data_IF_642071970034
#
_entry.id   IF_642071970034
#
_cell.length_a   1.000
_cell.length_b   1.000
_cell.length_c   1.000
_cell.angle_alpha   90.00
_cell.angle_beta   90.00
_cell.angle_gamma   90.00
#
_symmetry.space_group_name_H-M   'P 1'
#
loop_
_entity.id
_entity.type
_entity.pdbx_description
1 polymer ?
#
# COMPACT_ATOMS: atom_id res chain seq x y z
N UNK A 1 19.62 -6.81 10.91
CA UNK A 1 18.81 -8.20 11.68
C UNK A 1 18.49 -7.03 13.26
N UNK A 2 19.42 -6.19 13.42
CA UNK A 2 19.34 -5.26 14.92
C UNK A 2 18.44 -5.03 15.30
N UNK A 3 17.44 -4.06 13.88
CA UNK A 3 16.03 -3.73 13.54
C UNK A 3 15.01 -4.53 14.09
N UNK A 4 15.31 -5.82 13.30
CA UNK A 4 14.52 -6.88 12.92
C UNK A 4 14.28 -7.53 14.16
N UNK A 5 15.46 -7.66 15.11
CA UNK A 5 15.55 -8.54 16.50
C UNK A 5 14.21 -7.49 17.30
N UNK A 6 14.80 -6.22 17.11
CA UNK A 6 14.01 -4.83 18.78
C UNK A 6 12.62 -5.39 18.23
N UNK A 7 11.76 -5.01 16.81
CA UNK A 7 10.61 -4.91 16.61
C UNK A 7 10.31 -6.24 16.51
N UNK A 8 10.70 -7.48 16.80
CA UNK A 8 9.93 -8.87 17.40
C UNK A 8 10.36 -8.85 19.15
N UNK A 9 10.85 -8.10 19.74
CA UNK A 9 11.18 -8.04 21.25
C UNK A 9 13.00 -9.14 21.55
N UNK A 10 13.15 -9.59 20.16
CA UNK A 10 14.40 -10.77 20.55
C UNK A 10 15.07 -9.75 21.60
N UNK A 11 15.44 -10.56 22.24
CA UNK A 11 17.44 -10.41 22.68
C UNK A 11 18.18 -11.99 22.64
N UNK A 12 19.50 -11.21 22.81
CA UNK A 12 21.02 -12.09 22.57
C UNK A 12 20.69 -11.86 21.36
N UNK A 13 20.28 -11.41 20.29
CA UNK A 13 19.99 -11.65 18.63
C UNK A 13 22.02 -11.97 18.18
N UNK A 14 22.14 -12.86 17.71
CA UNK A 14 23.31 -13.31 16.87
C UNK A 14 23.21 -13.73 15.91
N UNK A 15 23.70 -13.36 14.58
CA UNK A 15 24.19 -13.59 13.51
C UNK A 15 24.67 -15.25 13.10
N UNK A 16 24.10 -16.15 12.76
CA UNK A 16 24.84 -17.37 12.91
C UNK A 16 25.62 -17.58 11.13
N UNK A 17 25.05 -16.58 9.70
CA UNK A 17 25.45 -16.68 8.81
C UNK A 17 24.93 -15.67 8.01
N UNK A 18 25.24 -15.12 7.52
CA UNK A 18 24.93 -13.97 6.23
C UNK A 18 25.58 -14.52 4.94
N UNK A 19 25.11 -14.27 3.34
CA UNK A 19 25.47 -13.95 2.48
C UNK A 19 24.80 -14.26 1.18
N UNK A 20 25.25 -14.05 0.02
CA UNK A 20 24.49 -14.20 -0.94
C UNK A 20 24.20 -15.35 -1.30
N UNK A 21 22.81 -15.47 -2.13
CA UNK A 21 22.30 -16.84 -2.59
C UNK A 21 21.25 -16.77 -3.81
N UNK A 22 21.48 -17.99 -4.48
CA UNK A 22 20.48 -18.38 -5.67
C UNK A 22 19.11 -18.31 -4.96
N UNK A 23 18.39 -17.85 -5.47
CA UNK A 23 16.94 -18.15 -5.01
C UNK A 23 15.98 -18.43 -6.44
N UNK A 24 16.11 -19.59 -7.05
CA UNK A 24 15.18 -20.24 -8.01
C UNK A 24 15.92 -19.21 -9.11
N UNK A 25 17.23 -18.83 -9.62
CA UNK A 25 17.96 -18.20 -10.98
C UNK A 25 17.41 -16.23 -10.20
N UNK A 26 16.99 -16.02 -9.57
CA UNK A 26 17.39 -14.87 -9.07
C UNK A 26 18.38 -14.55 -7.74
N UNK A 27 19.06 -13.15 -7.73
CA UNK A 27 19.93 -12.69 -6.68
C UNK A 27 18.82 -12.62 -5.49
N UNK A 28 19.19 -13.30 -4.74
CA UNK A 28 18.75 -13.21 -3.13
C UNK A 28 20.24 -12.90 -2.20
N UNK A 29 20.02 -12.67 -0.89
CA UNK A 29 20.67 -12.25 -0.11
C UNK A 29 20.16 -13.14 1.56
N UNK A 30 20.84 -14.00 2.23
CA UNK A 30 20.06 -14.95 3.12
C UNK A 30 21.17 -14.38 4.43
N UNK A 31 20.19 -14.60 5.55
CA UNK A 31 20.60 -14.34 6.58
C UNK A 31 20.10 -15.10 7.71
N UNK A 32 21.02 -16.16 8.53
CA UNK A 32 20.51 -17.27 9.66
C UNK A 32 20.76 -16.10 10.68
N UNK A 33 19.79 -15.89 11.81
CA UNK A 33 20.39 -15.39 13.21
C UNK A 33 19.48 -16.48 14.27
N UNK A 34 19.70 -16.09 15.05
CA UNK A 34 19.07 -16.27 16.25
C UNK A 34 18.84 -15.13 17.81
N UNK A 35 17.85 -15.73 17.98
CA UNK A 35 17.49 -14.77 19.24
C UNK A 35 16.55 -15.40 20.50
N UNK A 36 16.74 -14.56 21.46
CA UNK A 36 15.88 -15.18 22.85
C UNK A 36 14.48 -14.35 22.61
N UNK A 37 13.38 -14.72 22.90
CA UNK A 37 11.94 -13.81 22.71
C UNK A 37 11.52 -14.22 24.36
N UNK A 38 10.42 -13.02 24.41
CA UNK A 38 10.05 -13.10 25.93
C UNK A 38 9.45 -14.20 26.94
N UNK A 39 9.44 -15.02 26.48
CA UNK A 39 9.18 -16.70 26.95
C UNK A 39 10.44 -17.28 27.40
N UNK A 40 11.57 -16.81 26.76
CA UNK A 40 12.70 -17.57 27.11
C UNK A 40 13.24 -18.51 26.30
N UNK A 41 12.40 -18.99 24.68
CA UNK A 41 12.87 -19.58 23.92
C UNK A 41 13.51 -18.83 22.71
N UNK A 42 14.81 -20.44 22.98
CA UNK A 42 15.36 -19.51 21.46
C UNK A 42 14.84 -19.85 20.20
N UNK A 43 15.15 -18.62 19.41
CA UNK A 43 14.69 -19.29 17.67
C UNK A 43 15.32 -18.94 17.36
N UNK A 44 15.63 -19.62 15.23
CA UNK A 44 16.06 -19.16 14.92
C UNK A 44 15.42 -18.83 13.68
N UNK A 45 16.04 -17.56 13.01
CA UNK A 45 15.32 -17.11 11.93
C UNK A 45 15.94 -16.89 10.41
N UNK A 46 15.43 -17.18 9.29
CA UNK A 46 15.65 -17.15 8.35
C UNK A 46 15.27 -15.84 7.65
N UNK A 47 15.87 -14.89 7.31
CA UNK A 47 15.80 -13.77 6.63
C UNK A 47 15.88 -14.24 4.76
N UNK A 48 15.23 -14.06 4.01
CA UNK A 48 15.74 -14.48 2.73
C UNK A 48 15.38 -12.66 1.92
N UNK A 49 16.21 -11.99 1.67
CA UNK A 49 15.83 -10.97 0.54
C UNK A 49 16.29 -11.42 -0.86
N UNK A 50 15.01 -11.39 -1.37
CA UNK A 50 15.03 -11.83 -3.09
C UNK A 50 14.72 -10.58 -3.98
N UNK A 51 15.61 -10.18 -5.06
CA UNK A 51 15.89 -9.21 -5.81
C UNK A 51 14.31 -9.31 -6.47
N UNK A 52 13.33 -8.19 -6.58
CA UNK A 52 12.50 -7.34 -7.36
C UNK A 52 12.91 -7.97 -8.85
N UNK A 53 11.83 -8.27 -9.59
CA UNK A 53 12.19 -7.65 -10.80
C UNK A 53 12.07 -6.07 -10.93
N UNK A 54 12.51 -5.95 -12.34
CA UNK A 54 12.23 -4.65 -13.15
C UNK A 54 12.69 -3.81 -12.15
N UNK A 55 13.78 -3.58 -11.53
CA UNK A 55 14.79 -2.43 -10.44
C UNK A 55 13.39 -1.83 -9.10
N UNK A 56 12.24 -3.24 -9.31
CA UNK A 56 11.15 -2.57 -7.87
C UNK A 56 11.68 -3.17 -6.48
N UNK A 57 12.19 -2.85 -6.06
CA UNK A 57 12.55 -3.24 -4.17
C UNK A 57 13.15 -4.71 -3.97
N UNK A 58 12.85 -5.49 -2.94
CA UNK A 58 13.44 -6.61 -2.57
C UNK A 58 12.16 -7.27 -1.82
N UNK A 59 11.91 -8.58 -2.41
CA UNK A 59 11.12 -9.54 -1.22
C UNK A 59 11.71 -10.19 -0.19
N UNK A 60 11.17 -9.62 0.99
CA UNK A 60 11.63 -10.18 2.32
C UNK A 60 10.85 -11.54 2.88
N UNK A 61 11.50 -12.58 2.61
CA UNK A 61 11.02 -13.68 2.88
C UNK A 61 11.24 -13.99 4.28
N UNK A 62 10.20 -13.93 5.59
CA UNK A 62 10.73 -14.22 6.92
C UNK A 62 10.42 -15.75 7.11
N UNK A 63 11.39 -16.90 8.16
CA UNK A 63 10.74 -17.56 8.79
C UNK A 63 11.82 -17.83 10.31
N UNK A 64 10.39 -18.48 11.01
CA UNK A 64 11.15 -18.48 12.31
C UNK A 64 10.72 -19.75 12.97
N UNK A 65 11.98 -20.13 13.56
CA UNK A 65 11.33 -21.94 14.07
C UNK A 65 12.43 -21.79 15.64
N UNK A 66 12.00 -22.73 16.44
CA UNK A 66 12.63 -23.28 17.66
C UNK A 66 13.93 -23.79 17.19
N UNK A 67 14.39 -23.72 18.00
CA UNK A 67 16.21 -23.60 17.50
C UNK A 67 16.41 -25.34 17.40
N UNK A 68 15.64 -25.95 18.18
CA UNK A 68 16.06 -27.31 18.54
C UNK A 68 14.92 -28.09 17.46
N UNK A 69 14.18 -27.78 17.01
CA UNK A 69 13.30 -28.15 16.02
C UNK A 69 13.93 -28.34 14.33
N UNK A 70 14.36 -29.47 14.54
CA UNK A 70 14.99 -30.09 12.89
C UNK A 70 14.12 -29.97 11.52
N UNK A 71 12.54 -30.50 12.49
CA UNK A 71 11.28 -30.16 11.65
C UNK A 71 10.91 -29.43 11.16
N UNK A 72 10.59 -28.28 12.06
CA UNK A 72 10.30 -27.01 11.85
C UNK A 72 11.17 -26.33 10.83
N UNK A 73 12.43 -26.00 11.27
CA UNK A 73 13.42 -25.73 10.01
C UNK A 73 13.71 -26.15 8.57
N UNK A 74 12.93 -27.70 8.73
CA UNK A 74 12.87 -28.30 7.40
C UNK A 74 11.66 -27.85 6.70
N UNK A 75 10.58 -27.17 7.62
CA UNK A 75 9.39 -27.21 6.83
C UNK A 75 9.18 -25.83 6.18
N UNK A 76 9.69 -24.70 7.43
CA UNK A 76 9.52 -23.47 7.20
C UNK A 76 10.89 -23.42 6.06
N UNK A 77 11.70 -24.20 5.87
CA UNK A 77 12.92 -23.91 4.76
C UNK A 77 12.06 -24.01 3.31
N UNK A 78 11.89 -25.36 3.90
CA UNK A 78 10.57 -25.94 2.30
C UNK A 78 9.72 -24.94 1.71
N UNK A 79 9.10 -24.10 2.89
CA UNK A 79 7.84 -22.66 2.74
C UNK A 79 8.83 -22.00 1.84
N UNK A 80 9.90 -21.40 2.74
CA UNK A 80 10.41 -20.49 1.97
C UNK A 80 11.37 -20.69 0.67
N UNK A 81 11.99 -21.67 0.38
CA UNK A 81 12.32 -21.86 -0.97
C UNK A 81 11.36 -22.56 -2.32
N UNK A 82 9.81 -22.68 -1.64
CA UNK A 82 8.83 -22.68 -2.55
C UNK A 82 8.24 -21.63 -3.15
N UNK A 83 8.49 -20.34 -2.43
CA UNK A 83 8.14 -19.28 -2.97
C UNK A 83 8.49 -18.76 -4.38
N UNK A 84 7.58 -18.59 -5.15
CA UNK A 84 8.03 -18.42 -6.69
C UNK A 84 7.77 -16.76 -7.29
N UNK A 85 8.32 -15.93 -7.83
CA UNK A 85 7.77 -14.65 -8.20
C UNK A 85 7.19 -15.22 -9.66
N UNK A 86 5.94 -15.62 -9.92
CA UNK A 86 5.33 -16.44 -10.82
C UNK A 86 5.11 -15.20 -11.87
N UNK A 87 6.00 -16.07 -12.88
CA UNK A 87 5.86 -15.09 -14.70
C UNK A 87 6.15 -13.90 -14.07
N UNK A 88 6.71 -13.32 -15.81
CA UNK A 88 6.23 -12.05 -15.42
C UNK A 88 4.83 -11.60 -15.49
N UNK A 89 4.36 -10.97 -14.64
CA UNK A 89 3.81 -10.04 -14.32
C UNK A 89 4.20 -9.12 -14.69
N UNK A 90 4.03 -8.25 -16.03
CA UNK A 90 5.05 -7.10 -16.55
C UNK A 90 3.98 -6.11 -15.75
N UNK A 91 4.22 -5.78 -14.29
CA UNK A 91 3.98 -4.79 -13.86
C UNK A 91 4.86 -3.80 -14.33
N UNK A 92 4.44 -2.85 -15.29
CA UNK A 92 4.90 -1.83 -16.19
C UNK A 92 4.43 -0.50 -15.17
N UNK A 93 4.96 -0.30 -13.91
CA UNK A 93 5.22 1.08 -13.51
C UNK A 93 4.81 2.60 -14.55
N UNK A 94 4.12 2.55 -14.16
CA UNK A 94 4.09 4.16 -15.25
C UNK A 94 3.23 5.12 -14.41
N UNK A 95 4.00 6.46 -14.81
CA UNK A 95 3.91 7.41 -14.10
C UNK A 95 2.59 8.35 -14.96
N UNK A 96 1.77 8.71 -13.89
CA UNK A 96 0.37 9.47 -14.24
C UNK A 96 0.74 11.03 -14.14
N UNK A 97 0.51 11.48 -14.89
CA UNK A 97 0.69 13.14 -14.45
C UNK A 97 -0.62 14.49 -14.90
N UNK A 98 -1.14 15.22 -13.91
CA UNK A 98 -2.04 15.64 -14.69
C UNK A 98 -1.75 17.78 -14.09
N UNK A 99 -1.08 18.30 -15.02
CA UNK A 99 -0.49 19.79 -14.65
C UNK A 99 -1.66 20.63 -13.76
N UNK A 100 -3.17 20.25 -14.73
CA UNK A 100 -4.13 21.30 -14.48
C UNK A 100 -4.58 20.84 -12.99
N UNK A 101 -4.88 19.68 -12.29
CA UNK A 101 -4.95 18.73 -11.12
C UNK A 101 -3.28 19.60 -10.10
N UNK A 102 -2.69 19.79 -10.54
CA UNK A 102 -1.01 19.82 -10.40
C UNK A 102 -0.51 18.34 -9.13
N UNK A 103 -0.52 17.14 -10.08
CA UNK A 103 -0.55 16.02 -9.59
C UNK A 103 0.09 14.96 -10.03
N UNK A 104 1.28 14.08 -9.68
CA UNK A 104 1.68 13.30 -10.22
C UNK A 104 1.59 11.86 -9.04
N UNK A 105 1.51 10.61 -9.95
CA UNK A 105 1.05 9.47 -9.14
C UNK A 105 1.77 8.19 -10.24
N UNK A 106 2.60 6.95 -9.53
CA UNK A 106 2.70 5.80 -10.05
C UNK A 106 2.09 5.10 -10.08
N UNK A 107 1.90 4.07 -10.65
CA UNK A 107 0.87 3.22 -10.03
C UNK A 107 1.12 1.70 -11.25
N UNK A 108 0.85 0.38 -11.45
CA UNK A 108 0.92 -0.39 -12.44
C UNK A 108 -0.41 0.15 -13.84
N UNK A 109 0.89 0.16 -14.79
CA UNK A 109 -0.14 0.38 -15.99
C UNK A 109 -1.29 -0.50 -16.33
N UNK A 110 -0.80 -2.07 -15.80
CA UNK A 110 -1.97 -2.77 -16.66
C UNK A 110 -2.83 -3.30 -15.87
N UNK A 111 -3.08 -2.36 -14.73
CA UNK A 111 -4.30 -2.39 -14.33
C UNK A 111 -5.02 -1.31 -14.63
N UNK A 112 -4.36 0.11 -15.40
CA UNK A 112 -5.06 1.22 -15.77
C UNK A 112 -5.25 1.15 -17.37
N UNK A 113 -6.75 1.20 -17.41
CA UNK A 113 -7.27 0.79 -18.74
C UNK A 113 -6.99 2.31 -19.79
N UNK A 114 -6.96 3.24 -19.30
CA UNK A 114 -7.62 5.03 -19.29
C UNK A 114 -7.78 6.02 -18.47
N UNK A 115 -6.76 7.13 -18.76
CA UNK A 115 -7.36 8.04 -17.96
C UNK A 115 -7.55 9.11 -18.22
N UNK A 116 -8.92 9.92 -17.41
CA UNK A 116 -9.28 11.21 -17.99
C UNK A 116 -9.28 12.44 -16.40
N UNK A 117 -9.11 13.55 -17.42
CA UNK A 117 -9.40 14.59 -16.11
C UNK A 117 -10.81 15.03 -16.22
N UNK A 118 -11.31 15.30 -15.29
CA UNK A 118 -12.72 15.36 -14.98
C UNK A 118 -12.90 17.05 -13.60
N UNK A 119 -13.43 17.76 -14.28
CA UNK A 119 -14.05 19.24 -13.19
C UNK A 119 -15.20 18.95 -12.70
N UNK A 120 -15.25 19.16 -11.41
CA UNK A 120 -16.33 19.10 -10.61
C UNK A 120 -16.90 20.42 -9.75
N UNK A 121 -17.83 20.35 -9.41
CA UNK A 121 -18.16 21.20 -8.36
C UNK A 121 -18.84 20.60 -7.53
N UNK A 122 -18.54 20.93 -5.73
CA UNK A 122 -19.12 20.64 -4.82
C UNK A 122 -20.24 21.02 -3.87
N UNK A 123 -20.90 20.23 -3.60
CA UNK A 123 -21.96 20.93 -2.60
C UNK A 123 -21.83 22.72 -2.24
N UNK A 124 -20.45 22.87 -1.59
CA UNK A 124 -20.02 24.11 -0.84
C UNK A 124 -20.21 25.24 -2.13
N UNK A 125 -20.12 24.25 -3.07
CA UNK A 125 -19.86 25.33 -4.66
C UNK A 125 -18.59 25.49 -4.93
N UNK A 126 -18.00 24.83 -4.23
CA UNK A 126 -16.00 25.16 -4.65
C UNK A 126 -15.88 23.73 -5.81
N UNK A 127 -15.21 24.70 -6.81
CA UNK A 127 -14.78 24.05 -7.78
C UNK A 127 -12.92 23.11 -7.75
N UNK A 128 -13.03 22.00 -8.51
CA UNK A 128 -11.69 21.35 -8.57
C UNK A 128 -11.59 20.98 -10.06
N UNK A 129 -10.76 19.42 -9.61
CA UNK A 129 -9.76 19.18 -11.14
C UNK A 129 -9.45 17.62 -10.52
N UNK A 130 -9.88 16.44 -10.99
CA UNK A 130 -9.47 15.48 -10.85
C UNK A 130 -8.44 14.71 -12.11
N UNK A 131 -7.88 14.37 -11.80
CA UNK A 131 -7.55 12.75 -12.44
C UNK A 131 -7.82 11.76 -11.76
N UNK A 132 -8.73 10.87 -13.18
CA UNK A 132 -9.69 9.43 -13.27
C UNK A 132 -8.81 8.50 -13.57
N UNK A 133 -8.56 7.46 -13.03
CA UNK A 133 -7.44 6.48 -13.24
C UNK A 133 -8.80 5.25 -13.36
N UNK A 134 -8.99 5.10 -14.68
CA UNK A 134 -9.92 3.77 -14.77
C UNK A 134 -9.75 2.24 -14.70
N UNK A 135 -10.31 1.74 -14.04
CA UNK A 135 -9.28 0.25 -13.63
C UNK A 135 -9.70 -0.21 -14.99
N UNK A 136 -8.60 -1.28 -15.15
CA UNK A 136 -8.86 -2.63 -16.08
C UNK A 136 -9.79 -3.48 -16.13
N UNK A 137 -10.06 -3.69 -14.51
CA UNK A 137 -10.81 -4.93 -14.36
C UNK A 137 -12.37 -4.70 -14.58
N UNK A 138 -12.85 -3.31 -14.64
CA UNK A 138 -13.81 -2.71 -14.77
C UNK A 138 -14.18 -1.16 -15.07
N UNK A 139 -14.60 -0.76 -16.49
CA UNK A 139 -13.90 0.38 -16.81
C UNK A 139 -14.88 1.24 -16.74
N UNK A 140 -16.21 1.30 -15.61
CA UNK A 140 -16.71 1.81 -14.76
C UNK A 140 -16.39 2.37 -13.89
N UNK A 141 -15.01 1.55 -12.95
CA UNK A 141 -14.91 2.36 -12.09
C UNK A 141 -13.54 2.58 -11.82
N UNK A 142 -13.00 3.70 -10.78
CA UNK A 142 -11.70 4.65 -11.39
C UNK A 142 -11.17 4.95 -9.78
N UNK A 143 -10.19 5.46 -9.90
CA UNK A 143 -9.82 5.76 -9.03
C UNK A 143 -9.61 7.40 -9.20
N UNK A 144 -9.90 8.08 -8.73
CA UNK A 144 -10.23 9.30 -8.41
C UNK A 144 -8.93 10.45 -7.28
N UNK A 145 -8.18 11.15 -8.52
CA UNK A 145 -6.64 11.89 -7.13
C UNK A 145 -7.13 13.49 -7.83
N UNK A 146 -7.03 13.98 -6.60
CA UNK A 146 -6.92 15.59 -6.58
C UNK A 146 -6.25 16.56 -5.74
N UNK A 147 -5.86 17.67 -5.78
CA UNK A 147 -5.46 18.64 -4.91
C UNK A 147 -7.16 18.88 -3.78
N UNK A 148 -6.95 18.78 -2.75
CA UNK A 148 -7.94 18.93 -1.59
C UNK A 148 -8.87 20.14 -1.45
N UNK A 149 -7.94 21.29 -1.81
CA UNK A 149 -8.74 22.56 -1.86
C UNK A 149 -10.01 23.11 -1.97
N UNK A 150 -10.53 22.64 -2.85
CA UNK A 150 -12.40 22.70 -3.06
C UNK A 150 -12.86 22.16 -1.71
N UNK A 151 -12.51 20.65 -0.96
CA UNK A 151 -12.95 20.66 0.16
C UNK A 151 -12.65 21.04 1.59
N UNK A 152 -11.14 21.47 1.35
CA UNK A 152 -10.71 21.83 2.72
C UNK A 152 -9.40 22.54 2.53
N UNK A 153 -8.96 23.03 3.57
CA UNK A 153 -7.28 23.77 3.75
C UNK A 153 -6.14 23.02 4.35
N UNK A 154 -7.00 21.67 4.52
CA UNK A 154 -6.22 20.59 5.37
C UNK A 154 -6.83 19.44 5.25
N UNK A 155 -6.10 18.54 5.02
CA UNK A 155 -6.47 17.07 5.20
C UNK A 155 -7.96 16.52 6.34
N UNK A 156 -7.60 17.09 7.50
CA UNK A 156 -8.85 16.97 9.14
C UNK A 156 -9.92 17.63 8.03
N UNK A 157 -10.15 19.11 7.35
CA UNK A 157 -10.85 19.72 6.96
C UNK A 157 -11.45 18.67 5.84
N UNK A 158 -10.39 18.35 4.75
CA UNK A 158 -11.39 17.52 3.64
C UNK A 158 -11.57 16.12 4.15
N UNK A 159 -11.44 15.31 5.14
CA UNK A 159 -11.51 14.32 5.38
C UNK A 159 -13.36 14.70 6.53
N UNK A 160 -13.34 15.61 6.84
CA UNK A 160 -14.66 15.91 7.97
C UNK A 160 -15.50 16.38 7.15
N UNK A 161 -14.99 16.96 5.75
CA UNK A 161 -16.20 17.28 4.75
C UNK A 161 -16.23 16.86 3.75
N UNK A 162 -15.90 15.77 3.25
CA UNK A 162 -16.15 14.19 2.60
C UNK A 162 -16.64 13.31 3.75
N UNK A 163 -16.74 13.04 4.67
CA UNK A 163 -17.81 12.64 5.73
C UNK A 163 -18.83 13.19 5.38
N UNK A 164 -19.05 14.46 5.89
CA UNK A 164 -20.73 14.71 5.83
C UNK A 164 -21.50 14.35 4.87
N UNK A 165 -20.47 14.68 3.69
CA UNK A 165 -21.46 14.11 2.23
C UNK A 165 -22.02 12.73 2.57
N UNK A 166 -20.95 11.73 2.94
CA UNK A 166 -21.78 10.72 3.03
C UNK A 166 -22.68 10.50 3.93
N UNK A 167 -22.60 11.01 5.48
CA UNK A 167 -23.89 10.99 6.17
C UNK A 167 -25.07 11.54 6.01
N UNK A 168 -24.92 12.22 4.90
CA UNK A 168 -26.26 12.75 4.57
C UNK A 168 -27.06 11.53 3.28
N UNK A 169 -25.93 10.26 3.21
CA UNK A 169 -26.66 9.35 2.30
C UNK A 169 -27.51 8.66 3.31
N UNK A 170 -28.88 8.21 2.60
CA UNK A 170 -29.33 7.51 3.17
C UNK A 170 -28.62 6.08 3.26
N UNK A 171 -28.85 5.15 3.91
CA UNK A 171 -28.12 3.25 4.12
C UNK A 171 -26.76 3.59 3.92
N UNK A 172 -25.85 4.67 3.96
CA UNK A 172 -24.17 4.46 3.91
C UNK A 172 -23.78 4.56 5.66
N UNK A 173 -23.13 3.44 5.41
CA UNK A 173 -22.04 3.14 6.69
C UNK A 173 -20.37 3.70 6.28
N UNK A 174 -19.98 4.68 8.04
CA UNK A 174 -18.60 4.96 7.37
C UNK A 174 -17.98 4.58 8.65
N UNK A 175 -16.54 3.91 8.46
CA UNK A 175 -15.65 3.66 9.37
C UNK A 175 -15.38 4.79 10.66
N UNK A 176 -14.71 4.28 11.34
CA UNK A 176 -13.81 5.27 11.95
C UNK A 176 -12.58 6.13 10.71
N UNK A 177 -12.18 7.52 11.38
CA UNK A 177 -11.18 7.33 10.55
C UNK A 177 -9.67 6.77 11.00
N UNK A 178 -9.10 6.15 10.00
CA UNK A 178 -8.00 5.73 10.17
C UNK A 178 -6.71 6.35 9.57
N UNK A 179 -5.65 6.13 10.30
CA UNK A 179 -4.56 6.72 10.07
C UNK A 179 -3.33 6.08 9.66
N UNK A 180 -2.63 6.53 8.72
CA UNK A 180 -0.94 5.39 8.16
C UNK A 180 -0.33 6.35 7.80
N UNK A 181 1.09 6.64 8.29
CA UNK A 181 2.22 6.98 8.00
C UNK A 181 3.06 6.26 7.27
N UNK A 182 3.19 7.08 6.03
CA UNK A 182 3.89 6.54 4.78
C UNK A 182 5.61 7.04 4.89
N UNK A 183 6.18 6.85 3.87
CA UNK A 183 7.90 7.28 3.72
C UNK A 183 7.73 9.06 3.61
N UNK A 184 8.46 9.37 3.98
CA UNK A 184 8.78 10.60 4.07
C UNK A 184 7.79 11.86 4.98
N UNK A 185 7.35 10.71 6.13
CA UNK A 185 6.47 11.52 7.30
C UNK A 185 4.94 11.71 7.02
N UNK A 186 4.59 11.84 5.63
CA UNK A 186 3.48 11.57 5.24
C UNK A 186 2.48 10.87 6.03
N UNK A 187 1.29 11.64 6.67
CA UNK A 187 0.40 10.91 7.27
C UNK A 187 -0.93 11.15 6.41
N UNK A 188 -1.54 9.92 5.91
CA UNK A 188 -2.64 10.02 5.52
C UNK A 188 -4.21 9.75 6.31
N UNK A 189 -4.64 10.31 5.98
CA UNK A 189 -6.19 9.86 7.17
C UNK A 189 -6.87 9.61 6.30
N UNK A 190 -7.94 7.98 6.30
CA UNK A 190 -9.00 7.53 5.58
C UNK A 190 -9.85 6.84 6.44
N UNK A 191 -11.11 7.13 5.39
CA UNK A 191 -12.40 6.55 5.67
C UNK A 191 -13.16 5.49 4.78
N UNK A 192 -13.82 4.52 5.22
CA UNK A 192 -14.65 3.10 3.93
C UNK A 192 -15.66 4.46 4.16
N UNK A 193 -16.63 3.33 3.46
CA UNK A 193 -17.78 3.89 3.17
C UNK A 193 -18.23 2.92 2.51
N UNK A 194 -19.47 1.75 3.19
CA UNK A 194 -20.55 1.30 2.73
C UNK A 194 -21.52 1.17 2.08
N UNK A 195 -21.95 1.42 1.31
CA UNK A 195 -22.99 1.64 0.72
C UNK A 195 -24.38 0.86 -0.23
N UNK A 196 -25.31 0.01 -0.24
CA UNK A 196 -25.63 -0.77 -0.51
C UNK A 196 -24.62 -2.16 -0.84
N UNK A 197 -23.93 -2.41 -2.55
CA UNK A 197 -23.23 -3.47 -2.67
C UNK A 197 -21.63 -2.64 -2.91
N UNK A 198 -21.67 -1.40 -2.89
CA UNK A 198 -20.49 -0.67 -3.27
C UNK A 198 -19.57 -0.48 -2.01
N UNK A 199 -18.22 -0.31 -2.17
CA UNK A 199 -17.57 -0.12 -1.07
C UNK A 199 -16.45 0.98 -1.53
N UNK A 200 -16.93 2.19 -1.00
CA UNK A 200 -16.34 3.03 -1.15
C UNK A 200 -14.94 3.63 0.28
N UNK A 201 -13.88 4.22 -0.57
CA UNK A 201 -12.42 4.51 0.29
C UNK A 201 -12.13 6.19 -0.46
N UNK A 202 -12.06 7.00 0.59
CA UNK A 202 -11.53 8.35 0.38
C UNK A 202 -10.54 8.27 1.51
N UNK A 203 -9.06 8.92 0.67
CA UNK A 203 -8.03 9.28 1.73
C UNK A 203 -7.89 10.87 1.91
N UNK A 204 -7.19 11.48 2.86
CA UNK A 204 -6.46 13.42 2.35
C UNK A 204 -5.17 12.65 3.54
N UNK A 205 -4.70 13.49 3.02
CA UNK A 205 -3.15 13.80 3.48
C UNK A 205 -2.26 15.23 2.78
N UNK A 206 -2.10 16.18 3.40
CA UNK A 206 -1.25 17.06 3.57
C UNK A 206 0.27 16.75 2.90
N UNK A 207 0.71 17.62 1.65
CA UNK A 207 1.59 17.32 1.04
C UNK A 207 2.43 18.38 0.82
N UNK A 208 3.60 19.24 1.38
CA UNK A 208 3.86 20.22 1.09
C UNK A 208 3.01 21.49 1.48
N UNK A 209 2.00 21.33 2.47
CA UNK A 209 1.23 22.09 3.27
C UNK A 209 0.14 22.34 2.17
N UNK A 210 0.11 21.48 1.17
CA UNK A 210 -1.73 21.60 0.36
C UNK A 210 -2.21 20.17 0.36
N UNK A 211 -3.27 19.93 0.96
CA UNK A 211 -3.95 18.79 0.73
C UNK A 211 -4.18 18.05 -0.38
N UNK A 212 -4.31 16.94 -0.32
CA UNK A 212 -4.68 15.97 -1.49
C UNK A 212 -5.86 15.10 -1.55
N UNK A 213 -6.34 14.68 -2.11
CA UNK A 213 -7.69 13.77 -1.50
C UNK A 213 -7.26 12.30 -2.57
N UNK A 214 -7.12 10.99 -2.41
CA UNK A 214 -7.41 9.80 -3.59
C UNK A 214 -9.16 9.24 -3.19
N UNK A 215 -9.78 8.93 -4.06
CA UNK A 215 -10.99 8.45 -3.51
C UNK A 215 -11.34 6.93 -4.58
N UNK A 216 -12.01 6.29 -4.18
CA UNK A 216 -12.11 4.59 -4.80
C UNK A 216 -13.34 4.50 -4.32
N UNK A 217 -14.03 3.98 -5.85
CA UNK A 217 -15.27 3.69 -5.65
C UNK A 217 -15.52 2.02 -5.86
N UNK A 218 -15.81 0.89 -5.58
CA UNK A 218 -15.92 -0.47 -5.93
C UNK A 218 -16.94 -1.31 -5.73
N UNK A 219 -16.74 -2.26 -6.02
CA UNK A 219 -18.02 -3.55 -6.34
C UNK A 219 -16.89 -4.16 -5.02
N UNK A 220 -17.36 -5.24 -4.24
CA UNK A 220 -16.94 -6.01 -3.36
C UNK A 220 -16.38 -7.33 -4.12
N UNK A 221 -16.59 -7.37 -5.44
CA UNK A 221 -15.62 -8.45 -6.46
C UNK A 221 -14.53 -7.71 -6.58
N UNK A 222 -14.35 -6.62 -6.79
CA UNK A 222 -13.01 -5.95 -7.17
C UNK A 222 -11.99 -5.18 -6.58
N UNK A 223 -12.73 -5.93 -4.74
CA UNK A 223 -11.83 -4.51 -3.56
C UNK A 223 -10.03 -4.74 -3.69
N UNK A 224 -9.97 -6.15 -3.83
CA UNK A 224 -8.71 -6.06 -3.97
C UNK A 224 -7.67 -5.49 -4.75
N UNK A 225 -8.11 -5.60 -6.65
CA UNK A 225 -7.26 -4.68 -6.91
C UNK A 225 -7.53 -3.38 -6.72
N UNK A 226 -8.54 -2.52 -6.64
CA UNK A 226 -8.76 -1.24 -6.40
C UNK A 226 -8.20 -0.93 -5.52
N UNK A 227 -8.28 -2.18 -3.65
CA UNK A 227 -7.04 -1.47 -2.72
C UNK A 227 -5.76 -1.45 -3.18
N UNK A 228 -5.42 -2.27 -4.29
CA UNK A 228 -3.43 -2.49 -4.69
C UNK A 228 -3.33 -1.22 -5.33
N UNK A 229 -3.98 -0.40 -6.36
CA UNK A 229 -3.96 0.13 -7.16
C UNK A 229 -4.13 1.69 -6.19
N UNK A 230 -5.32 1.55 -5.53
CA UNK A 230 -5.47 2.78 -4.62
C UNK A 230 -4.15 2.86 -3.54
N UNK A 231 -3.67 2.01 -3.08
CA UNK A 231 -2.26 2.01 -1.92
C UNK A 231 -1.46 2.37 -2.71
N UNK A 232 -1.05 1.98 -3.35
CA UNK A 232 0.26 2.74 -4.83
C UNK A 232 0.30 3.64 -4.99
N UNK A 233 -0.87 4.62 -5.41
CA UNK A 233 -0.96 6.06 -5.47
C UNK A 233 -1.00 6.55 -4.65
N UNK A 234 -1.35 6.38 -3.15
CA UNK A 234 -0.94 7.34 -2.05
C UNK A 234 0.28 7.14 -1.52
N UNK A 235 1.18 5.59 -1.88
CA UNK A 235 2.62 5.68 -1.73
C UNK A 235 3.16 6.40 -2.71
N UNK A 236 2.50 6.89 -3.71
CA UNK A 236 3.80 7.73 -4.91
C UNK A 236 3.08 8.73 -5.38
N UNK A 237 1.98 9.68 -4.25
CA UNK A 237 1.66 10.51 -4.81
C UNK A 237 2.56 11.65 -4.50
N UNK A 238 2.49 12.86 -5.32
CA UNK A 238 3.75 14.07 -5.23
C UNK A 238 3.26 15.13 -5.98
N UNK A 239 3.25 16.25 -5.49
CA UNK A 239 3.16 17.57 -6.46
C UNK A 239 3.70 17.68 -7.67
N UNK A 240 3.15 18.46 -8.16
CA UNK A 240 3.63 18.88 -10.06
C UNK A 240 4.86 20.04 -9.98
#
# INVERSE_FOLDING_TARGET
VSSYAEGYGLTDAMILTAGPDDFGGQSAYQIFFQGTDSSQTTLQHVLLAVEGRNDFGAYLLVGSYPKDSETDHTQIYNSLTSFRINGPVDITYERYCDTAAGIQCITDSTQISSTRRSSFTLPNGNSGTALLLFLSSNEEEYIEVEQGLSAGKNADECIAYLSGIWEDVSGASLSEIMTESREDDIIWQFRIVSHDSDISIFAAADIDGVPYIVGASTSEENIDISSNVFAEIIGTLRPL
#
